data_IF_161084834717
#
_entry.id   IF_161084834717
#
_cell.length_a   1.000
_cell.length_b   1.000
_cell.length_c   1.000
_cell.angle_alpha   90.00
_cell.angle_beta   90.00
_cell.angle_gamma   90.00
#
_symmetry.space_group_name_H-M   'P 1'
#
loop_
_entity.id
_entity.type
_entity.pdbx_description
1 polymer ?
#
# COMPACT_ATOMS: atom_id res chain seq x y z
N UNK A 1 -4.03 -5.68 -13.40
CA UNK A 1 -5.28 -6.18 -11.99
C UNK A 1 -6.45 -5.38 -12.10
N UNK A 2 -7.67 -5.95 -11.74
CA UNK A 2 -8.65 -5.64 -12.03
C UNK A 2 -9.45 -4.90 -10.85
N UNK A 3 -8.87 -3.62 -10.21
CA UNK A 3 -9.03 -3.01 -8.95
C UNK A 3 -10.20 -2.41 -8.86
N UNK A 4 -11.33 -3.00 -8.01
CA UNK A 4 -12.33 -2.04 -7.54
C UNK A 4 -12.34 -1.01 -6.61
N UNK A 5 -12.70 0.41 -6.97
CA UNK A 5 -12.68 1.64 -6.96
C UNK A 5 -13.86 1.49 -6.01
N UNK A 6 -13.62 2.29 -4.66
CA UNK A 6 -14.81 3.19 -4.09
C UNK A 6 -14.42 4.23 -2.85
N UNK A 7 -14.78 5.13 -3.79
CA UNK A 7 -14.19 6.43 -3.17
C UNK A 7 -15.12 6.87 -2.08
N UNK A 8 -14.68 7.61 -1.24
CA UNK A 8 -14.97 8.34 0.29
C UNK A 8 -16.17 9.52 -0.63
N UNK A 9 -16.88 9.65 0.79
CA UNK A 9 -17.60 10.90 0.25
C UNK A 9 -17.29 12.12 1.38
N UNK A 10 -16.55 11.47 2.12
CA UNK A 10 -16.37 12.49 3.02
C UNK A 10 -14.57 12.64 3.22
N UNK A 11 -14.16 13.67 2.00
CA UNK A 11 -12.87 13.86 2.19
C UNK A 11 -12.02 14.89 3.07
N UNK A 12 -11.30 14.37 3.36
CA UNK A 12 -10.01 15.44 4.55
C UNK A 12 -9.63 16.65 3.56
N UNK A 13 -9.22 17.64 4.77
CA UNK A 13 -8.51 18.95 4.31
C UNK A 13 -7.16 18.23 3.76
N UNK A 14 -6.97 18.96 2.92
CA UNK A 14 -5.19 18.84 2.20
C UNK A 14 -4.13 19.57 3.24
N UNK A 15 -3.34 18.76 3.44
CA UNK A 15 -2.31 19.35 3.90
C UNK A 15 -1.46 20.24 3.17
N UNK A 16 -0.94 21.04 3.84
CA UNK A 16 0.33 22.27 3.09
C UNK A 16 1.25 21.26 2.67
N UNK A 17 1.50 21.31 1.63
CA UNK A 17 2.70 19.87 0.45
C UNK A 17 4.42 20.44 0.88
N UNK A 18 3.86 21.99 1.38
CA UNK A 18 5.28 22.82 1.49
C UNK A 18 5.90 22.43 2.78
N UNK A 19 5.46 21.52 3.71
CA UNK A 19 5.23 21.03 5.35
C UNK A 19 5.09 20.36 5.49
N UNK A 20 4.76 18.99 5.10
CA UNK A 20 4.82 17.48 5.06
C UNK A 20 5.66 16.60 5.94
N UNK A 21 5.53 16.69 7.46
CA UNK A 21 5.82 15.73 8.65
C UNK A 21 5.64 14.35 8.52
N UNK A 22 6.93 14.05 8.92
CA UNK A 22 6.48 12.37 8.64
C UNK A 22 5.46 11.82 9.67
N UNK A 23 4.51 10.99 9.09
CA UNK A 23 3.43 9.81 9.57
C UNK A 23 2.53 10.71 10.21
N UNK A 24 2.28 12.16 10.31
CA UNK A 24 1.12 13.15 10.19
C UNK A 24 -0.04 12.85 9.40
N UNK A 25 -0.11 13.29 8.55
CA UNK A 25 -0.84 13.08 7.23
C UNK A 25 -1.36 11.75 6.67
N UNK A 26 -2.15 11.26 6.39
CA UNK A 26 -2.84 9.92 5.74
C UNK A 26 -4.16 10.39 4.63
N UNK A 27 -4.18 9.70 3.63
CA UNK A 27 -4.51 9.63 2.39
C UNK A 27 -6.09 9.42 2.78
N UNK A 28 -7.15 10.08 1.85
CA UNK A 28 -8.35 9.94 2.14
C UNK A 28 -8.85 8.13 1.77
N UNK A 29 -7.84 7.84 1.24
CA UNK A 29 -8.25 5.87 0.67
C UNK A 29 -7.02 5.19 1.24
N UNK A 30 -6.89 4.04 0.97
CA UNK A 30 -5.78 2.86 1.00
C UNK A 30 -6.37 1.69 0.37
N UNK A 31 -5.13 1.30 -0.61
CA UNK A 31 -5.09 -0.29 -1.25
C UNK A 31 -5.10 -1.24 -0.08
N UNK A 32 -6.02 -2.31 -0.31
CA UNK A 32 -5.98 -3.27 -0.17
C UNK A 32 -5.95 -4.62 -0.89
N UNK A 33 -5.44 -5.39 -0.25
CA UNK A 33 -4.92 -6.62 -1.11
C UNK A 33 -5.30 -8.04 -0.27
N UNK A 34 -5.92 -8.83 -0.09
CA UNK A 34 -6.08 -9.87 -0.07
C UNK A 34 -5.07 -11.00 -0.25
N UNK A 35 -4.65 -11.98 1.21
CA UNK A 35 -3.48 -13.24 0.36
C UNK A 35 -4.90 -14.61 1.05
N UNK A 36 -4.81 -15.47 0.44
CA UNK A 36 -5.73 -16.56 0.70
C UNK A 36 -4.60 -17.82 0.72
N UNK A 37 -4.53 -18.97 1.48
CA UNK A 37 -3.44 -19.95 0.68
C UNK A 37 -4.29 -21.30 0.24
N UNK A 38 -3.97 -21.27 -0.99
CA UNK A 38 -4.57 -22.03 -2.08
C UNK A 38 -5.12 -21.20 -2.52
N UNK A 39 -5.56 -19.99 -2.32
CA UNK A 39 -6.28 -19.34 -3.84
C UNK A 39 -5.28 -18.32 -4.37
N UNK A 40 -4.36 -17.64 -3.64
CA UNK A 40 -3.44 -16.84 -3.65
C UNK A 40 -3.67 -15.08 -3.56
N UNK A 41 -3.36 -14.23 -4.21
CA UNK A 41 -3.64 -12.91 -4.00
C UNK A 41 -5.06 -12.94 -4.37
N UNK A 42 -6.14 -12.06 -3.75
CA UNK A 42 -7.10 -12.07 -4.70
C UNK A 42 -7.81 -10.45 -4.06
N UNK A 43 -9.08 -9.85 -5.00
CA UNK A 43 -9.92 -8.78 -3.93
C UNK A 43 -9.07 -7.51 -4.04
N UNK A 44 -8.37 -7.21 -4.95
CA UNK A 44 -7.37 -5.65 -5.40
C UNK A 44 -8.52 -5.21 -5.03
N UNK A 45 -8.55 -3.97 -3.82
CA UNK A 45 -9.50 -2.41 -3.85
C UNK A 45 -8.80 -1.28 -3.56
N UNK A 46 -9.45 -0.22 -3.60
CA UNK A 46 -9.36 0.76 -3.16
C UNK A 46 -10.45 1.67 -2.32
N UNK A 47 -10.20 1.88 -1.31
CA UNK A 47 -11.32 1.77 -0.11
C UNK A 47 -11.03 2.86 0.63
N UNK A 48 -11.80 3.75 1.29
CA UNK A 48 -12.16 4.52 1.71
C UNK A 48 -10.74 4.47 2.69
N UNK A 49 -9.93 5.12 3.87
CA UNK A 49 -8.85 4.77 4.96
C UNK A 49 -9.97 4.88 5.81
N UNK A 50 -9.70 3.26 6.45
CA UNK A 50 -10.36 2.81 7.64
C UNK A 50 -9.59 2.24 8.74
N UNK A 51 -9.53 2.02 9.97
CA UNK A 51 -9.24 1.09 10.67
C UNK A 51 -9.56 -0.39 10.68
N UNK A 52 -8.12 -0.78 10.72
CA UNK A 52 -8.22 -2.60 10.40
C UNK A 52 -8.46 -3.38 11.52
N UNK A 53 -9.65 -4.33 10.88
CA UNK A 53 -10.31 -5.48 11.96
C UNK A 53 -9.12 -6.55 11.34
N UNK A 54 -8.26 -6.74 13.20
CA UNK A 54 -8.01 -8.01 13.06
C UNK A 54 -8.10 -8.93 14.45
N UNK A 55 -8.00 -10.84 13.90
CA UNK A 55 -8.05 -11.08 14.90
C UNK A 55 -6.47 -11.32 15.73
N UNK A 56 -7.19 -10.92 17.15
CA UNK A 56 -5.92 -11.05 18.38
C UNK A 56 -4.67 -11.67 17.86
N UNK A 57 -5.15 -13.13 17.58
CA UNK A 57 -3.87 -14.12 17.01
C UNK A 57 -3.09 -13.72 16.30
N UNK A 58 -3.29 -12.93 15.24
CA UNK A 58 -2.48 -11.98 14.40
C UNK A 58 -0.97 -12.65 14.52
N UNK A 59 -0.26 -12.41 13.45
CA UNK A 59 1.18 -12.86 13.67
C UNK A 59 1.91 -11.38 13.87
N UNK A 60 1.25 -10.88 13.00
CA UNK A 60 1.78 -8.98 13.54
C UNK A 60 1.87 -8.69 14.10
N UNK A 61 1.38 -8.99 15.78
CA UNK A 61 0.67 -8.49 17.07
C UNK A 61 1.72 -9.11 17.69
N UNK A 62 1.84 -10.64 17.43
CA UNK A 62 2.86 -11.31 18.50
C UNK A 62 4.41 -11.10 18.06
N UNK A 63 4.75 -11.68 17.06
CA UNK A 63 5.97 -12.02 16.25
C UNK A 63 6.37 -10.70 15.43
N UNK A 64 5.27 -9.53 15.21
CA UNK A 64 5.99 -8.76 14.07
C UNK A 64 6.04 -8.73 12.57
N UNK A 65 5.19 -9.93 12.34
CA UNK A 65 5.51 -10.82 11.06
C UNK A 65 4.64 -9.72 10.10
N UNK A 66 5.37 -8.27 10.03
CA UNK A 66 5.25 -7.65 8.76
C UNK A 66 6.58 -6.86 7.83
N UNK A 67 5.78 -6.40 6.49
CA UNK A 67 7.22 -6.00 6.54
C UNK A 67 6.62 -4.70 5.85
N UNK A 68 7.35 -3.08 5.55
CA UNK A 68 7.29 -2.51 4.83
C UNK A 68 7.81 -1.67 3.30
N UNK A 69 7.25 -0.81 2.76
CA UNK A 69 8.32 -0.35 1.58
C UNK A 69 8.03 0.85 1.69
N UNK A 70 8.89 1.99 1.55
CA UNK A 70 8.75 3.22 1.10
C UNK A 70 8.58 3.86 -0.18
N UNK A 71 8.31 4.81 -1.21
CA UNK A 71 8.38 5.26 -2.24
C UNK A 71 8.11 6.52 -2.11
N UNK A 72 8.07 7.21 -2.98
CA UNK A 72 7.34 9.07 -3.09
C UNK A 72 7.29 8.47 -4.79
N UNK A 73 5.68 9.64 -4.88
CA UNK A 73 5.76 10.04 -6.11
C UNK A 73 6.00 11.70 -5.87
N UNK A 74 6.12 12.06 -7.02
CA UNK A 74 7.06 13.63 -7.39
C UNK A 74 6.09 14.20 -8.56
N UNK A 75 5.52 15.08 -8.31
CA UNK A 75 4.84 17.01 -8.96
C UNK A 75 5.66 16.97 -10.39
N UNK A 76 6.30 16.83 -11.20
CA UNK A 76 6.77 18.22 -12.03
C UNK A 76 6.78 19.21 -12.27
N UNK A 77 7.09 19.58 -13.27
CA UNK A 77 7.34 21.12 -13.41
C UNK A 77 6.27 21.90 -14.68
N UNK A 78 5.73 20.44 -15.14
CA UNK A 78 4.60 20.25 -16.47
C UNK A 78 3.37 20.15 -15.72
N UNK A 79 3.19 19.72 -14.30
CA UNK A 79 2.04 19.10 -13.54
C UNK A 79 1.75 17.62 -13.46
N UNK A 80 2.60 16.96 -14.45
CA UNK A 80 2.39 15.31 -14.07
C UNK A 80 3.12 14.55 -13.29
N UNK A 81 2.54 13.69 -11.98
CA UNK A 81 3.42 13.02 -11.41
C UNK A 81 3.63 11.93 -12.12
N UNK A 82 5.15 11.84 -11.37
CA UNK A 82 6.16 10.43 -11.64
C UNK A 82 6.38 9.61 -10.81
N UNK A 83 6.74 8.56 -10.52
CA UNK A 83 7.35 7.34 -9.51
C UNK A 83 8.63 7.22 -10.35
N UNK A 84 9.49 7.01 -9.57
CA UNK A 84 11.34 7.15 -9.67
C UNK A 84 11.49 5.44 -9.25
N UNK A 85 11.61 4.66 -10.89
CA UNK A 85 11.88 3.12 -10.54
C UNK A 85 10.67 2.73 -9.67
N UNK A 86 9.61 2.19 -9.59
CA UNK A 86 8.69 1.63 -8.29
C UNK A 86 8.60 0.33 -8.58
N UNK A 87 9.10 -0.56 -9.58
CA UNK A 87 9.04 -1.37 -9.28
C UNK A 87 10.33 -2.37 -8.53
N UNK A 88 11.60 -1.42 -8.69
CA UNK A 88 12.57 -1.82 -7.84
C UNK A 88 12.23 -1.56 -6.41
N UNK A 89 10.80 -0.93 -5.85
CA UNK A 89 10.97 -0.94 -4.46
C UNK A 89 9.96 -2.31 -4.32
N UNK A 90 8.76 -2.83 -5.25
CA UNK A 90 8.26 -3.63 -5.42
C UNK A 90 9.15 -4.97 -5.36
N UNK A 91 10.38 -5.20 -5.93
CA UNK A 91 10.79 -6.25 -6.08
C UNK A 91 11.79 -6.34 -4.60
N UNK A 92 12.35 -5.62 -3.68
CA UNK A 92 12.48 -5.11 -2.50
C UNK A 92 11.69 -5.97 -1.63
N UNK A 93 10.22 -5.16 -1.84
CA UNK A 93 9.23 -5.49 -1.04
C UNK A 93 9.26 -7.07 -0.85
N UNK A 94 9.52 -7.52 -1.89
CA UNK A 94 9.38 -9.07 -2.62
C UNK A 94 10.55 -9.80 -1.25
N UNK A 95 11.49 -8.91 -1.67
CA UNK A 95 12.99 -9.58 -0.74
C UNK A 95 12.74 -9.64 0.85
N UNK A 96 11.42 -8.78 1.13
CA UNK A 96 11.36 -8.25 2.60
C UNK A 96 10.35 -9.78 2.74
N UNK A 97 9.51 -9.71 1.99
CA UNK A 97 8.46 -10.76 2.24
C UNK A 97 9.06 -11.98 2.12
N UNK A 98 10.01 -12.42 1.35
CA UNK A 98 10.67 -13.88 1.46
C UNK A 98 11.73 -14.04 2.77
N UNK A 99 11.88 -13.13 3.60
CA UNK A 99 12.58 -13.26 4.46
C UNK A 99 11.73 -13.60 5.68
N UNK A 100 10.56 -12.49 5.81
CA UNK A 100 9.26 -13.57 6.75
C UNK A 100 8.72 -14.43 6.54
N UNK A 101 8.34 -15.08 5.44
CA UNK A 101 7.53 -16.18 4.85
C UNK A 101 5.95 -15.58 4.34
N UNK A 102 6.34 -14.23 4.01
CA UNK A 102 4.85 -13.51 3.22
C UNK A 102 4.89 -13.90 1.74
N UNK A 103 3.79 -13.97 1.80
CA UNK A 103 3.62 -14.14 -0.03
C UNK A 103 4.36 -13.47 -0.77
N UNK A 104 4.85 -13.53 -1.61
CA UNK A 104 5.10 -12.72 -3.17
C UNK A 104 3.93 -12.29 -3.79
N UNK A 105 3.99 -11.18 -4.18
CA UNK A 105 3.47 -10.88 -5.03
C UNK A 105 3.76 -10.39 -7.11
N UNK A 106 3.18 -10.65 -7.56
CA UNK A 106 3.88 -9.84 -8.79
C UNK A 106 4.34 -8.56 -9.13
N UNK A 107 5.28 -8.12 -9.42
CA UNK A 107 5.79 -6.69 -9.55
C UNK A 107 5.30 -5.82 -10.22
N UNK A 108 4.76 -6.15 -11.61
CA UNK A 108 3.87 -5.16 -12.15
C UNK A 108 2.71 -5.07 -11.24
N UNK A 109 2.06 -5.81 -11.03
CA UNK A 109 0.59 -5.41 -9.88
C UNK A 109 1.24 -4.80 -8.65
N UNK A 110 2.09 -5.11 -8.42
CA UNK A 110 2.27 -4.21 -7.19
C UNK A 110 2.84 -2.77 -7.09
N UNK A 111 3.11 -2.26 -8.87
CA UNK A 111 3.61 -1.19 -9.32
C UNK A 111 1.97 -0.93 -9.55
N UNK A 112 0.77 -1.26 -10.53
CA UNK A 112 -0.48 -0.99 -10.73
C UNK A 112 -1.56 -0.24 -9.22
N UNK A 113 -0.89 -1.16 -8.35
CA UNK A 113 -1.29 -1.06 -6.80
C UNK A 113 -1.54 0.36 -6.27
#
# INVERSE_FOLDING_TARGET
MDIKVTLTQNKKEKPDYSNLPFGVYYTDHMFEWDYTEGIGWHDPRIVPFHNLEMSPCSMVLHYGQTTFEGLKAYLGKDGEIRLFRPELNMERLNISNERLVIPKFNVEDGVEA
#
